data_IF_086856801121
#
_entry.id   IF_086856801121
#
_cell.length_a   1.000
_cell.length_b   1.000
_cell.length_c   1.000
_cell.angle_alpha   90.00
_cell.angle_beta   90.00
_cell.angle_gamma   90.00
#
_symmetry.space_group_name_H-M   'P 1'
#
loop_
_entity.id
_entity.type
_entity.pdbx_description
1 polymer ?
#
# COMPACT_ATOMS: atom_id res chain seq x y z
N UNK A 1 -13.66 11.61 -19.16
CA UNK A 1 -11.74 11.44 -18.57
C UNK A 1 -11.27 10.39 -19.09
N UNK A 2 -10.55 11.01 -19.72
CA UNK A 2 -9.36 9.56 -20.23
C UNK A 2 -8.03 9.55 -19.62
N UNK A 3 -7.98 9.44 -18.63
CA UNK A 3 -6.38 9.70 -18.05
C UNK A 3 -6.18 8.35 -16.91
N UNK A 4 -5.39 7.43 -16.54
CA UNK A 4 -4.69 6.57 -15.48
C UNK A 4 -4.99 7.53 -14.32
N UNK A 5 -4.34 8.96 -14.36
CA UNK A 5 -4.36 10.01 -13.32
C UNK A 5 -5.67 9.69 -12.50
N UNK A 6 -6.66 9.84 -13.10
CA UNK A 6 -8.02 9.61 -12.15
C UNK A 6 -8.37 8.43 -10.96
N UNK A 7 -7.47 8.18 -11.23
CA UNK A 7 -7.32 6.60 -10.40
C UNK A 7 -6.55 6.69 -9.63
N UNK A 8 -5.22 7.29 -9.84
CA UNK A 8 -4.03 7.80 -8.96
C UNK A 8 -4.37 8.99 -7.79
N UNK A 9 -4.65 9.70 -8.78
CA UNK A 9 -4.77 11.21 -7.76
C UNK A 9 -6.15 11.17 -6.60
N UNK A 10 -6.72 10.56 -6.23
CA UNK A 10 -7.51 9.85 -4.94
C UNK A 10 -6.94 9.25 -3.94
N UNK A 11 -6.24 8.09 -4.80
CA UNK A 11 -5.40 6.68 -3.67
C UNK A 11 -4.55 7.61 -2.68
N UNK A 12 -3.67 9.29 -3.40
CA UNK A 12 -2.43 8.93 -2.87
C UNK A 12 -2.90 9.97 -1.67
N UNK A 13 -4.01 10.19 -1.27
CA UNK A 13 -4.48 11.07 0.30
C UNK A 13 -5.21 10.17 0.81
N UNK A 14 -4.87 8.55 1.44
CA UNK A 14 -5.34 7.65 2.19
C UNK A 14 -5.49 7.93 4.12
N UNK A 15 -6.86 8.36 4.19
CA UNK A 15 -7.22 8.18 5.28
C UNK A 15 -6.37 7.28 6.28
N UNK A 16 -6.21 5.95 5.84
CA UNK A 16 -5.71 4.98 6.92
C UNK A 16 -4.10 5.21 6.74
N UNK A 17 -3.69 5.38 5.93
CA UNK A 17 -2.03 6.37 5.39
C UNK A 17 -1.66 6.90 6.38
N UNK A 18 -2.32 8.13 6.50
CA UNK A 18 -2.19 9.13 7.58
C UNK A 18 -2.54 8.50 9.09
N UNK A 19 -3.65 7.92 9.38
CA UNK A 19 -3.59 7.48 10.55
C UNK A 19 -2.59 6.29 11.28
N UNK A 20 -1.69 5.47 10.16
CA UNK A 20 -0.63 4.20 10.43
C UNK A 20 -0.09 5.15 11.00
N UNK A 21 0.69 6.16 10.16
CA UNK A 21 1.93 7.13 10.26
C UNK A 21 1.77 7.71 11.37
N UNK A 22 0.64 8.41 11.73
CA UNK A 22 0.26 9.12 12.73
C UNK A 22 0.62 7.98 14.28
N UNK A 23 0.48 7.01 14.13
CA UNK A 23 0.30 6.02 15.41
C UNK A 23 1.62 5.59 15.29
N UNK A 24 2.20 5.64 13.86
CA UNK A 24 3.82 4.74 14.59
C UNK A 24 4.68 6.34 14.84
N UNK A 25 4.17 7.19 14.62
CA UNK A 25 5.11 8.43 15.49
C UNK A 25 4.85 9.10 16.74
N UNK A 26 3.49 9.02 16.78
CA UNK A 26 3.10 8.73 18.84
C UNK A 26 3.68 7.58 19.25
N UNK A 27 4.29 6.39 18.74
CA UNK A 27 4.91 5.56 19.59
C UNK A 27 6.60 5.94 19.53
N UNK A 28 6.87 7.04 18.64
CA UNK A 28 8.23 7.11 18.71
C UNK A 28 8.78 7.77 20.09
N UNK A 29 9.89 7.15 20.96
CA UNK A 29 10.24 7.39 22.17
C UNK A 29 10.51 9.47 22.16
N UNK A 30 10.17 9.77 23.31
CA UNK A 30 10.32 11.19 23.12
C UNK A 30 11.96 11.63 23.54
N UNK A 31 12.51 10.70 24.47
CA UNK A 31 13.82 10.41 24.83
C UNK A 31 14.74 10.42 23.92
N UNK A 32 14.48 9.81 22.34
CA UNK A 32 15.05 9.74 21.15
C UNK A 32 15.43 11.47 20.72
N UNK A 33 14.13 11.99 20.92
CA UNK A 33 13.96 13.09 20.60
C UNK A 33 15.00 14.57 21.26
N UNK A 34 15.19 14.33 22.26
CA UNK A 34 15.56 14.87 23.63
C UNK A 34 16.97 14.65 23.31
N UNK A 35 17.68 13.73 23.31
CA UNK A 35 18.90 13.21 22.96
C UNK A 35 19.24 13.84 22.17
N UNK A 36 18.70 13.84 20.52
CA UNK A 36 18.98 14.77 19.49
C UNK A 36 19.07 16.25 19.31
N UNK A 37 18.44 16.43 20.36
CA UNK A 37 18.66 17.86 20.58
C UNK A 37 19.43 18.27 21.44
N UNK A 38 20.24 17.92 22.75
CA UNK A 38 21.60 17.80 22.98
C UNK A 38 22.30 17.72 22.12
N UNK A 39 22.50 16.93 21.11
CA UNK A 39 23.39 16.76 20.38
C UNK A 39 23.18 18.05 19.08
N UNK A 40 22.71 18.94 19.21
CA UNK A 40 22.21 20.00 18.28
C UNK A 40 21.82 19.76 16.97
N UNK A 41 21.10 19.13 16.80
CA UNK A 41 20.11 18.48 15.50
C UNK A 41 19.06 19.28 15.67
N UNK A 42 18.78 20.42 14.43
CA UNK A 42 17.73 20.76 13.87
C UNK A 42 16.64 19.96 13.97
N UNK A 43 15.43 20.12 13.81
CA UNK A 43 13.85 19.53 13.70
C UNK A 43 13.89 18.93 12.81
N UNK A 44 14.51 19.84 11.42
CA UNK A 44 14.88 19.17 9.91
C UNK A 44 15.12 17.99 9.87
N UNK A 45 16.40 17.97 10.35
CA UNK A 45 17.67 17.08 10.82
C UNK A 45 17.31 15.72 11.18
N UNK A 46 16.63 15.84 12.61
CA UNK A 46 15.88 15.34 12.86
C UNK A 46 14.65 14.45 12.65
N UNK A 47 14.03 14.93 11.66
CA UNK A 47 13.19 14.47 11.12
C UNK A 47 13.68 12.98 9.92
N UNK A 48 14.70 14.11 8.95
CA UNK A 48 14.90 13.06 7.74
C UNK A 48 16.02 12.09 8.57
N UNK A 49 17.09 12.49 9.66
CA UNK A 49 18.00 11.26 9.92
C UNK A 49 17.46 10.36 10.68
N UNK A 50 16.77 10.66 11.33
CA UNK A 50 16.30 9.98 12.58
C UNK A 50 15.05 9.08 12.65
N UNK A 51 14.03 10.28 12.87
CA UNK A 51 12.37 9.62 12.73
C UNK A 51 12.40 8.62 11.58
N UNK A 52 12.42 9.41 10.37
CA UNK A 52 12.59 8.53 9.34
C UNK A 52 12.68 7.11 8.94
N UNK A 53 14.01 7.10 9.14
CA UNK A 53 14.75 5.89 8.81
C UNK A 53 14.28 4.74 10.01
N UNK A 54 13.90 5.46 11.05
CA UNK A 54 13.58 4.43 12.17
C UNK A 54 12.07 3.90 11.71
N UNK A 55 10.99 5.21 11.06
CA UNK A 55 10.13 4.25 10.38
C UNK A 55 9.94 3.62 9.51
N UNK A 56 11.24 2.48 8.83
CA UNK A 56 11.04 2.49 7.83
C UNK A 56 10.22 0.94 7.53
N UNK A 57 9.72 0.23 8.77
CA UNK A 57 8.61 -0.62 8.81
C UNK A 57 7.60 -0.64 8.72
N UNK A 58 7.33 0.74 8.93
CA UNK A 58 5.74 1.54 9.16
C UNK A 58 5.52 1.64 7.53
N UNK A 59 6.69 2.20 7.15
CA UNK A 59 6.69 2.95 5.35
C UNK A 59 6.04 1.62 4.95
N UNK A 60 6.93 0.18 4.79
CA UNK A 60 6.57 -0.65 4.55
C UNK A 60 5.50 -1.46 4.66
N UNK A 61 4.76 -1.35 5.50
CA UNK A 61 3.53 -1.76 6.16
C UNK A 61 2.46 -0.97 5.01
N UNK A 62 2.45 0.30 5.20
CA UNK A 62 1.96 1.35 4.10
C UNK A 62 1.84 0.93 3.14
N UNK A 63 3.03 1.08 2.44
CA UNK A 63 3.41 0.46 0.91
C UNK A 63 2.25 -0.70 0.21
N UNK A 64 2.63 -2.03 1.12
CA UNK A 64 1.62 -3.14 1.15
C UNK A 64 0.54 -2.92 1.28
N UNK A 65 -0.06 -2.58 2.29
CA UNK A 65 -1.13 -2.32 3.02
C UNK A 65 -2.01 -1.62 1.26
N UNK A 66 -1.45 -0.23 0.97
CA UNK A 66 -1.81 0.45 0.06
C UNK A 66 -1.84 -0.06 -1.64
N UNK A 67 -0.68 -1.02 -1.91
CA UNK A 67 -0.57 -1.66 -2.85
C UNK A 67 -1.64 -2.76 -3.18
N UNK A 68 -2.06 -3.15 -1.98
CA UNK A 68 -2.74 -4.65 -2.07
C UNK A 68 -4.43 -4.01 -1.83
N UNK A 69 -4.96 -2.82 -1.44
CA UNK A 69 -5.86 -2.05 -1.87
C UNK A 69 -6.38 -1.83 -3.01
N UNK A 70 -5.20 -1.17 -3.55
CA UNK A 70 -5.30 -0.47 -4.49
C UNK A 70 -5.33 -1.35 -6.39
N UNK A 71 -4.60 -2.35 -5.71
CA UNK A 71 -4.44 -3.49 -7.15
C UNK A 71 -5.85 -4.35 -6.96
N UNK A 72 -6.20 -4.51 -5.60
CA UNK A 72 -7.81 -5.27 -5.87
C UNK A 72 -8.80 -4.27 -6.00
N UNK A 73 -8.91 -2.88 -6.45
CA UNK A 73 -9.94 -2.34 -6.83
C UNK A 73 -10.51 -2.34 -7.71
N UNK A 74 -12.01 -2.75 -7.62
CA UNK A 74 -12.47 -2.93 -8.63
C UNK A 74 -14.12 -1.62 -8.67
N UNK A 75 -14.41 -1.32 -7.61
CA UNK A 75 -15.43 -0.85 -7.83
C UNK A 75 -15.11 1.00 -8.54
N UNK A 76 -14.11 1.48 -7.93
CA UNK A 76 -13.90 2.92 -8.41
C UNK A 76 -13.57 2.51 -9.94
N UNK A 77 -12.50 1.96 -10.60
CA UNK A 77 -12.46 1.22 -11.81
C UNK A 77 -13.46 1.38 -12.86
N UNK A 78 -14.32 0.70 -11.89
CA UNK A 78 -15.81 0.07 -12.66
C UNK A 78 -16.56 1.75 -12.90
N UNK A 79 -16.39 2.39 -12.41
CA UNK A 79 -17.27 3.77 -12.24
C UNK A 79 -16.58 4.74 -12.75
N UNK A 80 -15.01 4.98 -13.24
CA UNK A 80 -14.69 5.88 -13.80
C UNK A 80 -14.05 5.81 -15.10
N UNK A 81 -13.90 4.37 -15.15
CA UNK A 81 -13.13 3.78 -16.55
C UNK A 81 -14.16 3.59 -17.69
N UNK A 82 -13.70 4.05 -18.62
CA UNK A 82 -15.23 3.81 -19.49
C UNK A 82 -14.20 2.72 -21.22
N UNK A 83 -12.84 3.02 -21.32
CA UNK A 83 -12.38 2.37 -22.05
C UNK A 83 -11.52 1.07 -21.88
N UNK A 84 -12.23 -0.25 -22.92
CA UNK A 84 -11.35 -1.54 -22.66
C UNK A 84 -9.61 -1.24 -22.39
N UNK A 85 -9.01 -0.60 -23.22
CA UNK A 85 -7.70 -0.34 -22.99
C UNK A 85 -7.25 0.05 -21.43
N UNK A 86 -8.39 0.46 -20.91
CA UNK A 86 -7.74 1.27 -19.43
C UNK A 86 -8.25 -0.02 -18.26
N UNK A 87 -8.79 -1.07 -18.60
CA UNK A 87 -9.53 -1.81 -17.92
C UNK A 87 -8.49 -2.47 -16.80
N UNK A 88 -8.42 -2.66 -15.64
CA UNK A 88 -7.83 -3.06 -14.40
C UNK A 88 -8.01 -4.46 -14.41
N UNK A 89 -7.02 -5.26 -14.33
CA UNK A 89 -7.16 -6.85 -14.12
C UNK A 89 -8.59 -7.47 -13.34
N UNK A 90 -8.79 -6.88 -11.94
CA UNK A 90 -9.88 -7.21 -11.15
C UNK A 90 -11.55 -7.11 -12.09
N UNK A 91 -10.97 -5.76 -12.88
CA UNK A 91 -12.43 -5.26 -13.50
C UNK A 91 -12.79 -5.91 -15.05
N UNK A 92 -11.94 -6.40 -15.52
CA UNK A 92 -12.02 -7.26 -16.90
C UNK A 92 -12.01 -8.81 -16.04
N UNK A 93 -11.75 -9.06 -15.24
CA UNK A 93 -12.39 -10.40 -14.78
C UNK A 93 -14.10 -10.54 -14.55
N UNK A 94 -14.25 -9.30 -14.07
CA UNK A 94 -15.62 -9.38 -13.26
C UNK A 94 -16.26 -9.13 -14.64
N UNK A 95 -15.99 -8.19 -15.82
CA UNK A 95 -16.88 -7.89 -17.24
C UNK A 95 -16.58 -9.60 -18.09
N UNK A 96 -15.60 -10.71 -17.57
CA UNK A 96 -16.26 -11.93 -18.31
C UNK A 96 -16.92 -12.65 -17.58
N UNK A 97 -17.35 -12.36 -15.89
CA UNK A 97 -18.21 -13.33 -15.80
C UNK A 97 -19.84 -13.08 -15.56
N UNK A 98 -19.96 -11.46 -16.50
CA UNK A 98 -21.34 -10.72 -16.46
C UNK A 98 -21.73 -10.61 -18.18
N UNK A 99 -20.79 -10.97 -18.90
CA UNK A 99 -20.77 -11.00 -20.37
C UNK A 99 -22.01 -11.50 -21.06
N UNK A 100 -23.11 -12.36 -20.54
CA UNK A 100 -24.10 -12.81 -21.48
C UNK A 100 -23.68 -14.67 -22.31
N UNK A 101 -22.25 -14.58 -22.51
CA UNK A 101 -22.30 -15.93 -23.10
C UNK A 101 -21.35 -16.82 -22.17
N UNK A 102 -21.88 -17.94 -22.41
CA UNK A 102 -21.22 -19.41 -21.55
C UNK A 102 -19.47 -19.07 -21.11
N UNK A 103 -19.58 -18.73 -19.66
CA UNK A 103 -18.65 -18.36 -18.73
C UNK A 103 -17.28 -19.04 -18.43
N UNK A 104 -16.66 -18.79 -19.71
CA UNK A 104 -15.11 -19.52 -19.77
C UNK A 104 -14.20 -19.82 -18.21
N UNK A 105 -14.49 -20.44 -17.29
CA UNK A 105 -14.30 -20.73 -15.68
C UNK A 105 -12.63 -20.79 -15.92
N UNK A 106 -11.99 -21.54 -17.12
CA UNK A 106 -11.12 -21.88 -17.39
C UNK A 106 -9.84 -20.75 -17.34
N UNK A 107 -10.91 -19.68 -18.53
CA UNK A 107 -10.04 -18.41 -18.59
C UNK A 107 -10.04 -17.51 -17.20
N UNK A 108 -10.92 -17.28 -16.74
CA UNK A 108 -11.25 -16.54 -15.20
C UNK A 108 -10.20 -17.20 -14.69
N UNK A 109 -9.88 -18.28 -13.92
CA UNK A 109 -8.72 -18.70 -13.33
C UNK A 109 -7.67 -18.45 -13.45
N UNK A 110 -7.43 -18.54 -14.92
CA UNK A 110 -5.76 -18.38 -15.32
C UNK A 110 -6.05 -16.71 -14.76
N UNK A 111 -6.37 -15.96 -15.45
CA UNK A 111 -6.45 -14.82 -15.19
C UNK A 111 -6.59 -14.05 -13.65
N UNK A 112 -7.22 -14.73 -12.84
CA UNK A 112 -7.41 -15.17 -10.90
C UNK A 112 -5.74 -15.05 -10.85
N UNK A 113 -5.13 -16.16 -10.93
CA UNK A 113 -3.60 -16.27 -10.49
C UNK A 113 -2.70 -15.66 -10.67
N UNK A 114 -3.05 -14.82 -12.43
CA UNK A 114 -2.27 -14.10 -12.67
C UNK A 114 -2.00 -12.69 -11.90
N UNK A 115 -3.21 -12.65 -11.30
CA UNK A 115 -3.75 -11.06 -10.57
C UNK A 115 -3.27 -11.00 -9.27
N UNK A 116 -2.53 -12.41 -9.02
CA UNK A 116 -1.79 -12.53 -7.54
C UNK A 116 -0.07 -12.76 -7.63
N UNK A 117 0.08 -12.74 -9.19
CA UNK A 117 1.72 -12.96 -9.29
C UNK A 117 2.36 -11.30 -8.98
N UNK A 118 1.88 -10.19 -8.86
CA UNK A 118 2.20 -9.28 -8.21
C UNK A 118 2.45 -8.33 -6.96
N UNK A 119 1.24 -9.05 -6.50
CA UNK A 119 0.84 -9.56 -5.01
C UNK A 119 2.26 -10.25 -4.35
N UNK A 120 2.45 -11.36 -4.74
CA UNK A 120 3.29 -12.37 -4.54
C UNK A 120 4.89 -11.30 -4.38
N UNK A 121 5.34 -11.14 -5.26
CA UNK A 121 6.03 -10.19 -5.69
C UNK A 121 6.53 -9.37 -5.11
N UNK A 122 5.91 -8.19 -4.64
CA UNK A 122 5.51 -7.10 -3.53
C UNK A 122 5.95 -7.97 -2.55
N UNK A 123 5.25 -9.13 -1.82
CA UNK A 123 5.06 -9.45 -0.64
C UNK A 123 6.54 -10.33 -0.36
N UNK A 124 7.47 -10.94 -1.27
CA UNK A 124 8.52 -11.64 -1.33
C UNK A 124 9.98 -10.30 -1.04
N UNK A 125 9.10 -9.14 -2.31
CA UNK A 125 10.78 -7.86 -1.84
C UNK A 125 10.50 -7.32 -0.40
N UNK A 126 9.39 -7.40 0.33
CA UNK A 126 9.35 -6.73 1.85
C UNK A 126 8.73 -7.14 2.89
N UNK A 127 8.98 -8.90 2.78
CA UNK A 127 8.91 -9.57 4.09
C UNK A 127 9.62 -9.49 4.88
N UNK A 128 10.96 -8.96 4.56
CA UNK A 128 11.79 -8.92 6.13
C UNK A 128 11.68 -7.73 6.74
N UNK A 129 11.44 -6.92 5.81
CA UNK A 129 11.07 -5.28 7.11
C UNK A 129 9.57 -5.76 7.37
N UNK A 130 8.80 -6.58 6.97
CA UNK A 130 7.44 -6.51 7.63
C UNK A 130 7.41 -7.17 8.70
N UNK A 131 8.34 -8.35 8.44
CA UNK A 131 8.88 -9.25 10.49
C UNK A 131 9.41 -8.69 10.79
N UNK A 132 10.40 -7.70 10.66
CA UNK A 132 11.40 -6.87 11.60
C UNK A 132 10.25 -5.56 12.55
N UNK A 133 9.40 -5.38 11.98
CA UNK A 133 8.32 -4.57 12.31
C UNK A 133 6.91 -5.04 13.36
N UNK A 134 6.98 -6.76 12.88
CA UNK A 134 6.38 -7.11 14.42
C UNK A 134 6.61 -7.08 14.90
N UNK A 135 8.77 -7.41 15.22
CA UNK A 135 9.18 -8.20 16.28
C UNK A 135 9.15 -6.75 17.28
N UNK A 136 9.46 -5.93 16.65
CA UNK A 136 9.72 -4.64 17.56
C UNK A 136 8.38 -4.19 18.38
N UNK A 137 7.11 -4.47 18.06
CA UNK A 137 6.29 -4.78 18.28
C UNK A 137 5.91 -5.14 19.68
N UNK A 138 5.99 -6.63 19.77
CA UNK A 138 6.30 -7.99 20.90
C UNK A 138 7.43 -7.50 21.75
N UNK A 139 8.71 -6.34 21.86
CA UNK A 139 9.16 -6.42 22.95
C UNK A 139 8.76 -5.63 24.01
N UNK A 140 7.83 -4.55 23.73
CA UNK A 140 6.91 -4.04 25.31
C UNK A 140 5.74 -4.72 25.64
N UNK A 141 5.94 -6.24 25.99
CA UNK A 141 4.89 -6.95 26.63
C UNK A 141 5.54 -7.66 27.30
#
# INVERSE_FOLDING_TARGET
>A
MRSPSAVILPSLASIFGVFLMRQNLMAFPDELMESARIDGANDFRMFFQIVVPTMKPAFTSLAILSFVQQWGNYLWPLIVLNTKDSFTIPLVLALMRAGGNIVDYGAIMVGAVMALVPVLVLFLFFQKNFIQGMLSGSLKG
#
